data_IF_073178914224
#
_entry.id   IF_073178914224
#
_cell.length_a   1.000
_cell.length_b   1.000
_cell.length_c   1.000
_cell.angle_alpha   90.00
_cell.angle_beta   90.00
_cell.angle_gamma   90.00
#
_symmetry.space_group_name_H-M   'P 1'
#
loop_
_entity.id
_entity.type
_entity.pdbx_description
1 polymer ?
#
# COMPACT_ATOMS: atom_id res chain seq x y z
N UNK A 1 -0.87 0.91 17.31
CA UNK A 1 -1.53 0.63 19.07
C UNK A 1 -2.71 1.54 19.44
N UNK A 2 -2.37 3.14 18.70
CA UNK A 2 -3.61 3.68 19.18
C UNK A 2 -4.94 3.14 17.93
N UNK A 3 -4.73 2.88 16.46
CA UNK A 3 -5.08 3.21 15.84
C UNK A 3 -5.83 1.51 15.85
N UNK A 4 -4.97 0.34 16.71
CA UNK A 4 -5.43 -0.81 16.67
C UNK A 4 -6.78 -1.09 17.83
N UNK A 5 -6.62 -0.22 18.55
CA UNK A 5 -8.26 0.06 19.85
C UNK A 5 -9.52 0.69 19.04
N UNK A 6 -9.24 1.22 18.03
CA UNK A 6 -10.76 1.78 17.28
C UNK A 6 -10.79 0.63 16.30
N UNK A 7 -10.39 -0.72 16.31
CA UNK A 7 -10.76 -1.50 14.94
C UNK A 7 -10.53 -2.66 14.81
N UNK A 8 -10.71 -3.49 14.49
CA UNK A 8 -10.36 -5.13 13.97
C UNK A 8 -9.08 -5.42 13.90
N UNK A 9 -8.58 -6.14 14.83
CA UNK A 9 -6.75 -6.18 14.74
C UNK A 9 -6.99 -7.57 14.47
N UNK A 10 -6.07 -8.49 13.06
CA UNK A 10 -6.09 -9.48 13.00
C UNK A 10 -4.70 -10.04 13.65
N UNK A 11 -4.48 -11.08 14.43
CA UNK A 11 -3.40 -11.18 15.08
C UNK A 11 -3.06 -12.66 14.43
N UNK A 12 -3.83 -13.44 13.13
CA UNK A 12 -3.31 -14.30 12.75
C UNK A 12 -3.87 -14.27 11.58
N UNK A 13 -3.23 -13.37 11.04
CA UNK A 13 -3.64 -13.48 9.34
C UNK A 13 -1.40 -13.71 8.74
N UNK A 14 -1.96 -14.43 7.43
CA UNK A 14 -0.66 -14.83 7.01
C UNK A 14 -0.98 -14.62 5.28
N UNK A 15 0.49 -13.65 5.10
CA UNK A 15 0.19 -13.54 3.15
C UNK A 15 0.97 -14.73 2.46
N UNK A 16 0.52 -14.43 1.60
CA UNK A 16 0.87 -15.74 0.39
C UNK A 16 2.11 -15.53 -0.35
N UNK A 17 3.01 -14.88 0.06
CA UNK A 17 4.18 -14.98 -0.65
C UNK A 17 5.46 -14.14 0.15
N UNK A 18 6.36 -14.07 -1.07
CA UNK A 18 7.94 -13.13 -0.01
C UNK A 18 7.76 -11.80 -0.94
N UNK A 19 7.00 -11.41 -1.98
CA UNK A 19 7.43 -10.21 -2.39
C UNK A 19 6.19 -9.33 -3.01
N UNK A 20 6.17 -8.01 -2.85
CA UNK A 20 5.33 -7.41 -3.69
C UNK A 20 4.08 -7.73 -4.44
N UNK A 21 4.14 -8.16 -5.73
CA UNK A 21 3.83 -8.35 -6.26
C UNK A 21 2.91 -9.80 -6.04
N UNK A 22 3.55 -10.74 -4.83
CA UNK A 22 2.32 -11.44 -4.32
C UNK A 22 0.91 -11.19 -3.69
N UNK A 23 1.78 -10.18 -2.48
CA UNK A 23 0.94 -9.46 -1.74
C UNK A 23 -0.08 -8.57 -2.30
N UNK A 24 0.17 -8.05 -3.54
CA UNK A 24 -0.58 -7.26 -4.90
C UNK A 24 -1.75 -8.30 -4.96
N UNK A 25 -1.38 -9.72 -5.58
CA UNK A 25 -2.52 -10.43 -6.50
C UNK A 25 -3.18 -11.24 -5.25
N UNK A 26 -3.10 -11.37 -3.88
CA UNK A 26 -3.43 -11.71 -2.79
C UNK A 26 -4.56 -10.67 -2.18
N UNK A 27 -3.81 -9.36 -1.83
CA UNK A 27 -5.13 -8.44 -1.68
C UNK A 27 -6.07 -7.97 -2.45
N UNK A 28 -5.53 -8.09 -3.82
CA UNK A 28 -6.70 -7.23 -4.99
C UNK A 28 -7.59 -8.24 -5.78
N UNK A 29 -7.17 -9.76 -5.14
CA UNK A 29 -7.77 -10.40 -6.71
C UNK A 29 -8.02 -12.07 -5.68
N UNK A 30 -7.18 -11.96 -4.45
CA UNK A 30 -7.52 -13.08 -3.69
C UNK A 30 -6.90 -14.69 -3.80
N UNK A 31 -5.77 -14.41 -4.90
CA UNK A 31 -5.24 -15.66 -5.47
C UNK A 31 -4.38 -16.42 -3.88
N UNK A 32 -4.37 -17.53 -3.77
CA UNK A 32 -3.47 -18.70 -3.06
C UNK A 32 -2.10 -18.81 -3.89
N UNK A 33 -1.39 -19.19 -2.85
CA UNK A 33 0.14 -19.27 -2.77
C UNK A 33 0.21 -20.61 -3.91
N UNK A 34 0.96 -20.17 -5.02
CA UNK A 34 1.67 -20.97 -6.13
C UNK A 34 2.99 -21.00 -6.52
N UNK A 35 3.44 -21.89 -7.14
CA UNK A 35 4.56 -22.02 -7.31
C UNK A 35 5.31 -21.07 -8.43
N UNK A 36 4.20 -20.95 -9.22
CA UNK A 36 4.66 -19.99 -10.58
C UNK A 36 5.36 -18.78 -10.38
N UNK A 37 5.73 -17.81 -11.48
CA UNK A 37 6.05 -16.83 -11.19
C UNK A 37 4.93 -16.19 -10.95
N UNK A 38 4.79 -14.32 -10.68
CA UNK A 38 3.55 -14.25 -9.93
C UNK A 38 2.83 -13.15 -11.88
N UNK A 39 1.44 -13.30 -11.84
CA UNK A 39 0.94 -12.80 -12.69
C UNK A 39 1.04 -11.49 -13.03
N UNK A 40 1.35 -10.85 -12.09
CA UNK A 40 1.52 -8.93 -11.98
C UNK A 40 2.80 -8.80 -13.05
N UNK A 41 3.75 -9.67 -13.35
CA UNK A 41 5.19 -9.76 -13.72
C UNK A 41 4.59 -10.50 -15.12
N UNK A 42 4.09 -11.45 -15.44
CA UNK A 42 3.81 -11.64 -16.51
C UNK A 42 3.11 -10.82 -17.72
N UNK A 43 3.96 -10.42 -18.93
CA UNK A 43 4.02 -9.32 -19.96
C UNK A 43 2.61 -9.87 -20.38
N UNK A 44 2.01 -11.62 -20.55
CA UNK A 44 0.87 -12.05 -21.40
C UNK A 44 -0.51 -12.34 -20.75
N UNK A 45 -0.36 -11.92 -19.34
CA UNK A 45 -1.24 -11.71 -18.07
C UNK A 45 -1.80 -10.69 -17.22
N UNK A 46 -2.26 -9.37 -18.38
CA UNK A 46 -2.33 -8.05 -17.75
C UNK A 46 -3.87 -7.79 -17.56
N UNK A 47 -4.27 -9.23 -17.72
CA UNK A 47 -5.52 -8.21 -17.72
C UNK A 47 -7.08 -9.89 -17.71
N UNK A 48 -8.07 -9.79 -17.42
CA UNK A 48 -9.31 -10.79 -17.56
C UNK A 48 -9.07 -11.30 -16.24
N UNK A 49 -8.25 -10.75 -15.17
CA UNK A 49 -8.81 -11.60 -13.30
C UNK A 49 -9.81 -10.55 -12.93
N UNK A 50 -10.69 -10.99 -12.07
CA UNK A 50 -11.34 -10.64 -11.20
C UNK A 50 -10.66 -9.81 -10.01
N UNK A 51 -10.98 -8.55 -9.34
CA UNK A 51 -10.51 -7.60 -8.47
C UNK A 51 -11.17 -7.02 -7.60
N UNK A 52 -10.91 -6.59 -6.50
CA UNK A 52 -11.68 -5.81 -5.72
C UNK A 52 -12.43 -4.56 -6.80
N UNK A 53 -11.78 -3.79 -7.53
CA UNK A 53 -11.61 -2.76 -8.03
C UNK A 53 -12.55 -2.92 -9.29
N UNK A 54 -12.34 -3.94 -9.73
CA UNK A 54 -13.56 -4.42 -11.17
C UNK A 54 -14.53 -4.55 -10.17
N UNK A 55 -15.09 -5.50 -8.89
CA UNK A 55 -16.34 -6.01 -8.54
C UNK A 55 -17.09 -4.29 -7.89
N UNK A 56 -15.72 -3.28 -7.58
CA UNK A 56 -16.46 -1.69 -6.97
C UNK A 56 -16.54 -1.35 -7.89
N UNK A 57 -15.93 -1.01 -9.29
CA UNK A 57 -15.85 -0.27 -10.35
C UNK A 57 -17.11 -0.85 -11.37
N UNK A 58 -17.74 -1.92 -11.32
CA UNK A 58 -19.01 -2.82 -11.86
C UNK A 58 -20.20 -1.67 -10.81
N UNK A 59 -19.73 -1.03 -9.77
CA UNK A 59 -21.13 -0.56 -8.95
C UNK A 59 -20.66 1.41 -8.84
N UNK A 60 -19.83 1.63 -9.78
CA UNK A 60 -19.61 2.73 -10.54
C UNK A 60 -18.91 3.39 -9.21
N UNK A 61 -18.51 2.75 -8.47
CA UNK A 61 -16.90 3.53 -7.78
C UNK A 61 -15.94 3.70 -8.52
N UNK A 62 -15.21 4.97 -7.92
CA UNK A 62 -14.08 5.40 -8.50
C UNK A 62 -12.76 4.28 -8.06
N UNK A 63 -12.16 4.32 -8.80
CA UNK A 63 -11.14 2.71 -8.81
C UNK A 63 -10.00 3.04 -9.00
N UNK A 64 -9.03 3.64 -7.79
CA UNK A 64 -7.36 4.13 -8.00
C UNK A 64 -6.30 2.56 -7.26
N UNK A 65 -5.32 3.25 -8.14
CA UNK A 65 -3.91 3.02 -7.05
C UNK A 65 -3.53 3.90 -6.93
N UNK A 66 -3.04 4.53 -6.04
CA UNK A 66 -1.58 5.19 -5.46
C UNK A 66 -0.42 5.08 -4.98
N UNK A 67 1.13 5.45 -5.68
CA UNK A 67 1.63 4.98 -5.05
C UNK A 67 2.96 6.04 -5.37
N UNK A 68 3.95 5.87 -4.24
CA UNK A 68 4.99 7.28 -4.28
C UNK A 68 6.01 6.56 -5.12
N UNK A 69 6.11 5.48 -5.96
CA UNK A 69 7.34 5.07 -7.02
C UNK A 69 6.60 5.00 -8.28
N UNK A 70 6.92 4.53 -9.20
CA UNK A 70 6.82 4.58 -10.81
C UNK A 70 6.33 3.28 -10.73
N UNK A 71 4.53 3.27 -11.15
CA UNK A 71 3.81 1.91 -11.60
C UNK A 71 4.16 1.23 -12.60
N UNK A 72 5.18 2.04 -13.47
CA UNK A 72 5.51 1.15 -14.96
C UNK A 72 6.67 -0.26 -13.58
N UNK A 73 7.12 -0.08 -12.58
CA UNK A 73 7.69 -1.24 -11.98
C UNK A 73 7.49 -2.42 -11.90
N UNK A 74 7.49 -3.84 -12.08
CA UNK A 74 6.94 -4.87 -12.47
C UNK A 74 5.95 -5.23 -13.08
N UNK A 75 5.72 -4.41 -13.71
CA UNK A 75 4.23 -4.35 -14.58
C UNK A 75 2.63 -3.85 -14.11
N UNK A 76 3.07 -2.92 -13.09
CA UNK A 76 1.73 -3.04 -11.89
C UNK A 76 0.97 -2.06 -12.58
N UNK A 77 1.43 -1.04 -13.22
CA UNK A 77 0.02 -0.22 -14.24
C UNK A 77 -0.47 -0.86 -15.27
N UNK A 78 0.27 -1.81 -15.25
CA UNK A 78 -0.61 -2.40 -17.14
C UNK A 78 -1.83 -3.80 -16.08
N UNK A 79 -1.23 -4.32 -15.18
CA UNK A 79 -2.02 -4.83 -14.31
C UNK A 79 -3.29 -4.44 -13.85
N UNK A 80 -2.64 -3.44 -13.18
CA UNK A 80 -4.04 -2.91 -11.85
C UNK A 80 -5.09 -1.82 -13.14
N UNK A 81 -4.49 -1.54 -14.68
CA UNK A 81 -5.21 -1.14 -15.48
C UNK A 81 -6.43 -2.02 -16.23
N UNK A 82 -5.56 -3.37 -16.52
CA UNK A 82 -6.43 -4.11 -17.30
C UNK A 82 -7.19 -4.89 -16.10
N UNK A 83 -7.51 -4.62 -15.24
CA UNK A 83 -8.17 -5.36 -14.14
C UNK A 83 -9.19 -4.73 -12.94
N UNK A 84 -9.21 -3.31 -13.25
CA UNK A 84 -10.57 -2.32 -13.07
C UNK A 84 -10.05 -0.70 -11.96
N UNK A 85 -8.43 -1.00 -11.90
CA UNK A 85 -8.64 0.24 -11.50
C UNK A 85 -8.16 1.24 -12.55
N UNK A 86 -9.32 2.45 -13.05
CA UNK A 86 -9.28 3.21 -13.39
C UNK A 86 -8.34 4.25 -13.38
N UNK A 87 -7.96 4.46 -12.36
CA UNK A 87 -6.82 5.48 -11.72
C UNK A 87 -5.41 5.32 -11.59
N UNK A 88 -4.52 5.35 -12.39
CA UNK A 88 -2.97 5.28 -11.79
C UNK A 88 -2.31 6.31 -11.31
N UNK A 89 -2.18 7.21 -10.01
CA UNK A 89 -1.59 7.63 -9.56
C UNK A 89 -0.32 7.30 -8.92
N UNK A 90 0.79 8.10 -9.80
CA UNK A 90 2.22 7.30 -9.58
C UNK A 90 3.06 8.49 -9.19
N UNK A 91 4.39 8.28 -9.11
CA UNK A 91 5.94 9.12 -9.18
C UNK A 91 5.55 10.51 -9.97
N UNK A 92 5.00 10.27 -11.45
CA UNK A 92 4.86 11.26 -12.32
C UNK A 92 3.73 12.06 -12.12
N UNK A 93 2.67 11.35 -11.55
CA UNK A 93 1.75 12.92 -10.83
C UNK A 93 2.43 13.57 -9.61
N UNK A 94 2.98 13.25 -9.28
CA UNK A 94 3.61 13.50 -7.61
C UNK A 94 4.73 14.87 -8.30
N UNK A 95 5.35 14.55 -9.07
CA UNK A 95 6.31 15.62 -10.09
C UNK A 95 5.65 16.41 -10.98
N UNK A 96 4.69 16.27 -11.66
CA UNK A 96 4.04 17.03 -12.33
C UNK A 96 2.70 18.41 -11.45
N UNK A 97 2.71 17.82 -10.53
CA UNK A 97 1.92 18.59 -9.23
C UNK A 97 1.91 19.96 -8.90
N UNK A 98 3.26 20.24 -9.43
CA UNK A 98 3.90 21.50 -9.03
C UNK A 98 4.44 21.74 -6.95
N UNK A 99 3.85 20.54 -6.00
CA UNK A 99 4.20 20.73 -5.30
C UNK A 99 5.44 21.01 -4.23
N UNK A 100 5.81 20.97 -3.43
CA UNK A 100 6.73 20.55 -2.34
C UNK A 100 6.72 19.59 -1.84
N UNK A 101 7.46 18.18 -1.71
CA UNK A 101 7.46 17.02 -0.81
C UNK A 101 8.10 16.87 -0.13
N UNK A 102 8.17 15.83 0.83
CA UNK A 102 9.05 15.62 2.20
C UNK A 102 10.60 15.31 1.68
N UNK A 103 9.94 13.91 0.61
CA UNK A 103 11.70 13.66 0.31
C UNK A 103 10.60 12.26 -1.19
N UNK A 104 12.18 12.40 -2.12
CA UNK A 104 12.00 11.57 -3.30
C UNK A 104 13.38 10.68 -2.70
N UNK A 105 12.60 9.33 -2.25
CA UNK A 105 13.91 8.52 -2.60
C UNK A 105 14.30 7.78 -3.57
N UNK A 106 14.87 6.85 -3.38
CA UNK A 106 15.51 5.42 -4.37
C UNK A 106 13.82 4.96 -5.14
N UNK A 107 13.02 4.84 -4.03
CA UNK A 107 11.74 4.31 -4.62
C UNK A 107 10.93 4.87 -4.72
N UNK A 108 10.95 6.42 -5.08
CA UNK A 108 10.04 7.57 -5.71
C UNK A 108 9.72 8.55 -3.89
N UNK A 109 8.46 8.85 -4.15
CA UNK A 109 8.12 9.64 -2.66
C UNK A 109 7.85 9.15 -1.40
N UNK A 110 8.23 9.74 -0.68
CA UNK A 110 8.14 9.24 0.99
C UNK A 110 6.30 8.74 1.15
N UNK A 111 6.39 7.67 2.22
CA UNK A 111 4.93 7.72 2.94
C UNK A 111 4.35 8.92 3.56
N UNK A 112 5.14 9.61 3.98
CA UNK A 112 3.87 10.47 4.46
C UNK A 112 3.80 11.40 2.98
N UNK A 113 4.09 11.59 2.19
CA UNK A 113 3.86 12.10 0.58
C UNK A 113 2.84 11.67 0.08
N UNK A 114 3.13 10.49 0.16
CA UNK A 114 1.81 9.61 -0.33
C UNK A 114 0.73 9.33 0.36
N UNK A 115 0.48 9.73 1.30
CA UNK A 115 -0.44 10.09 2.47
C UNK A 115 -1.00 11.22 2.05
N UNK A 116 -0.48 12.55 2.11
CA UNK A 116 -0.88 13.94 1.51
C UNK A 116 -1.63 13.55 -0.02
N UNK A 117 -1.06 13.21 -0.74
CA UNK A 117 -1.41 12.96 -2.10
C UNK A 117 -2.72 12.04 -2.19
N UNK A 118 -2.72 10.68 -1.58
CA UNK A 118 -4.37 10.36 -1.54
C UNK A 118 -5.08 10.45 -0.78
N UNK A 119 -4.89 11.73 0.54
CA UNK A 119 -6.05 12.08 1.22
C UNK A 119 -6.68 13.51 0.14
N UNK A 120 -5.78 14.15 -0.39
CA UNK A 120 -6.34 15.20 -1.31
C UNK A 120 -7.09 14.43 -3.01
N UNK A 121 -6.67 13.28 -3.25
CA UNK A 121 -7.10 13.00 -4.03
C UNK A 121 -8.83 12.61 -4.19
N UNK A 122 -8.80 11.87 -2.65
CA UNK A 122 -10.05 11.31 -1.93
C UNK A 122 -10.73 12.58 -1.61
N UNK A 123 -10.45 13.75 -1.08
CA UNK A 123 -11.34 14.89 -0.96
C UNK A 123 -11.48 15.80 -2.27
N UNK A 124 -11.17 15.17 -3.25
CA UNK A 124 -11.45 16.08 -4.52
C UNK A 124 -12.58 14.99 -5.39
N UNK A 125 -12.63 13.82 -5.09
CA UNK A 125 -14.13 13.08 -5.28
C UNK A 125 -15.11 13.28 -4.24
N UNK A 126 -15.22 14.58 -3.65
CA UNK A 126 -16.38 14.55 -3.09
C UNK A 126 -17.64 13.50 -2.43
N UNK A 127 -18.64 13.58 -3.43
CA UNK A 127 -19.17 12.52 -2.94
C UNK A 127 -19.51 11.51 -3.37
N UNK A 128 -18.70 11.14 -4.31
CA UNK A 128 -18.25 9.87 -5.37
C UNK A 128 -17.86 9.09 -4.45
N UNK A 129 -18.53 7.66 -4.75
CA UNK A 129 -17.65 6.71 -3.95
C UNK A 129 -16.55 5.92 -4.42
N UNK A 130 -15.65 5.78 -3.85
CA UNK A 130 -14.59 5.15 -4.46
C UNK A 130 -13.51 3.53 -3.29
N UNK A 131 -13.39 3.22 -4.68
CA UNK A 131 -12.23 1.98 -3.90
C UNK A 131 -10.68 2.38 -4.36
N UNK A 132 -10.16 2.39 -3.39
CA UNK A 132 -8.51 2.59 -3.58
C UNK A 132 -7.94 2.09 -2.63
N UNK A 133 -6.57 1.51 -3.35
CA UNK A 133 -4.84 0.77 -2.67
C UNK A 133 -3.89 1.92 -3.00
N UNK A 134 -3.69 2.38 -1.64
CA UNK A 134 -2.40 2.57 -1.29
C UNK A 134 -0.95 1.89 -1.33
N UNK A 135 -0.01 2.09 -2.00
CA UNK A 135 0.61 1.54 -1.74
C UNK A 135 2.38 2.19 -1.39
N UNK A 136 2.61 1.49 -0.41
CA UNK A 136 4.01 2.36 0.43
C UNK A 136 5.11 1.86 -0.03
N UNK A 137 6.12 2.75 -0.09
CA UNK A 137 7.92 2.64 -0.75
C UNK A 137 8.75 2.70 0.42
N UNK A 138 8.81 3.09 1.71
CA UNK A 138 9.48 3.47 2.26
C UNK A 138 9.93 2.43 3.70
N UNK A 139 9.39 1.04 3.78
CA UNK A 139 9.51 -0.09 3.71
C UNK A 139 10.64 -1.26 2.96
N UNK A 140 11.27 -0.48 1.60
CA UNK A 140 12.11 -0.97 0.98
C UNK A 140 13.37 -0.85 1.32
N UNK A 141 14.23 -1.55 0.96
CA UNK A 141 15.76 -1.03 0.99
C UNK A 141 16.25 -0.53 -0.49
N UNK A 142 16.98 0.92 0.10
CA UNK A 142 18.16 0.98 1.51
C UNK A 142 17.06 1.56 2.08
N UNK A 143 15.58 1.67 3.19
CA UNK A 143 14.97 2.20 3.97
C UNK A 143 15.28 3.31 4.12
N UNK A 144 14.81 4.34 3.15
CA UNK A 144 15.25 5.79 3.18
C UNK A 144 13.62 6.50 3.68
N UNK A 145 13.84 7.35 4.00
CA UNK A 145 12.78 8.29 5.03
C UNK A 145 13.48 9.40 5.13
N UNK A 146 12.18 10.74 5.41
CA UNK A 146 12.60 12.07 5.64
C UNK A 146 13.50 12.45 7.12
N UNK A 147 14.11 13.28 7.44
CA UNK A 147 14.79 13.57 8.65
C UNK A 147 14.26 13.98 9.51
N UNK A 148 14.40 13.80 10.46
CA UNK A 148 12.92 14.49 12.07
C UNK A 148 11.79 14.40 12.09
N UNK A 149 11.34 13.03 11.33
CA UNK A 149 10.17 12.52 11.55
C UNK A 149 9.93 11.51 12.41
N UNK A 150 11.20 10.75 13.20
CA UNK A 150 10.59 10.59 14.25
C UNK A 150 11.83 10.13 14.98
N UNK A 151 11.59 9.86 15.96
CA UNK A 151 12.47 9.31 17.08
C UNK A 151 13.40 7.56 16.65
N UNK A 152 14.48 7.86 16.26
CA UNK A 152 15.54 6.43 15.68
C UNK A 152 15.15 5.52 17.13
N UNK A 153 14.83 3.99 16.37
CA UNK A 153 14.91 2.84 17.22
C UNK A 153 16.58 2.70 17.46
N UNK A 154 17.03 2.45 16.14
CA UNK A 154 18.50 2.41 16.48
C UNK A 154 19.54 3.24 15.42
N UNK A 155 20.71 3.03 15.33
CA UNK A 155 21.43 3.81 14.43
C UNK A 155 22.36 2.70 13.48
N UNK A 156 22.95 2.84 12.24
CA UNK A 156 22.21 3.98 11.77
C UNK A 156 20.74 4.18 11.34
N UNK A 157 20.45 5.27 10.48
CA UNK A 157 19.25 5.74 10.62
C UNK A 157 18.41 4.63 9.65
N UNK A 158 19.11 4.34 8.35
CA UNK A 158 18.81 3.60 7.33
C UNK A 158 18.39 2.09 7.66
N UNK A 159 17.62 1.67 8.49
CA UNK A 159 17.46 0.25 9.00
C UNK A 159 16.11 -0.27 9.10
N UNK A 160 15.58 -1.62 8.65
CA UNK A 160 14.65 -2.16 8.63
C UNK A 160 13.54 -1.21 9.87
N UNK A 161 14.20 -1.36 11.03
CA UNK A 161 13.24 -1.17 12.14
C UNK A 161 12.78 0.52 12.40
N UNK A 162 13.70 1.15 11.81
CA UNK A 162 13.63 2.75 11.78
C UNK A 162 12.56 2.94 10.68
N UNK A 163 12.35 2.14 9.39
CA UNK A 163 11.80 2.25 8.28
C UNK A 163 10.11 1.64 8.65
N UNK A 164 9.93 0.68 9.63
CA UNK A 164 8.61 0.09 10.02
C UNK A 164 8.22 1.40 10.88
N UNK A 165 9.00 1.91 12.39
CA UNK A 165 8.69 2.69 12.54
C UNK A 165 8.32 4.44 12.21
N UNK A 166 9.10 4.64 10.88
CA UNK A 166 8.09 5.70 10.11
C UNK A 166 7.16 5.14 9.31
N UNK A 167 6.89 3.60 8.76
CA UNK A 167 5.80 3.39 8.65
C UNK A 167 4.49 3.95 8.97
N UNK A 168 4.64 3.64 10.69
CA UNK A 168 3.66 3.44 11.61
C UNK A 168 3.32 5.19 11.94
N UNK A 169 4.04 6.11 11.51
CA UNK A 169 4.19 7.16 11.39
C UNK A 169 3.32 8.04 10.60
N UNK A 170 3.45 7.38 9.18
CA UNK A 170 2.80 7.45 7.81
C UNK A 170 1.51 7.53 7.91
N UNK A 171 0.90 5.75 8.10
CA UNK A 171 0.25 5.74 8.66
C UNK A 171 -0.94 6.49 9.43
N UNK A 172 -0.41 7.06 10.53
CA UNK A 172 -0.85 8.29 11.62
C UNK A 172 -1.20 9.21 11.42
N UNK A 173 -0.16 10.05 10.04
CA UNK A 173 -0.33 10.97 9.14
C UNK A 173 -1.69 10.61 8.84
N UNK A 174 -1.43 9.78 7.54
CA UNK A 174 -2.63 9.49 7.06
C UNK A 174 -4.13 9.39 7.73
N UNK A 175 -4.23 9.15 8.84
CA UNK A 175 -5.43 8.89 9.35
C UNK A 175 -5.78 10.76 10.40
N UNK A 176 -4.84 11.16 10.62
CA UNK A 176 -4.61 12.63 11.28
C UNK A 176 -5.49 13.39 9.80
N UNK A 177 -5.27 13.40 8.96
CA UNK A 177 -5.33 14.19 7.58
C UNK A 177 -7.00 13.76 6.83
N UNK A 178 -7.11 12.63 6.94
CA UNK A 178 -8.49 11.69 6.88
C UNK A 178 -9.39 12.29 7.79
N UNK A 179 -9.30 11.87 8.73
CA UNK A 179 -9.97 12.78 10.10
C UNK A 179 -10.72 14.00 9.78
N UNK A 180 -10.36 15.12 9.52
CA UNK A 180 -10.66 15.77 8.74
C UNK A 180 -11.58 16.28 7.71
N UNK A 181 -11.49 14.83 7.06
CA UNK A 181 -12.28 15.22 5.64
C UNK A 181 -14.00 13.95 5.64
N UNK A 182 -14.35 14.94 4.40
CA UNK A 182 -16.13 14.21 4.69
C UNK A 182 -16.71 13.12 4.41
N UNK A 183 -15.01 12.32 3.54
CA UNK A 183 -15.23 10.87 3.42
C UNK A 183 -14.70 10.24 4.24
N UNK A 184 -14.20 10.84 5.38
CA UNK A 184 -13.57 9.81 6.70
C UNK A 184 -14.82 8.52 7.28
N UNK A 185 -16.33 9.05 7.64
CA UNK A 185 -17.22 8.60 8.11
C UNK A 185 -18.08 7.37 7.33
N UNK A 186 -17.66 7.38 5.86
CA UNK A 186 -18.32 6.59 5.31
C UNK A 186 -17.37 5.62 4.59
N UNK A 187 -16.18 5.44 5.06
CA UNK A 187 -15.15 5.44 4.69
C UNK A 187 -14.48 3.61 5.43
N UNK A 188 -13.75 2.30 5.18
CA UNK A 188 -13.88 0.97 5.75
C UNK A 188 -12.49 1.28 4.95
N UNK A 189 -11.35 1.38 5.80
CA UNK A 189 -9.90 1.74 5.78
C UNK A 189 -9.54 0.11 6.47
N UNK A 190 -8.98 -0.72 5.40
CA UNK A 190 -8.03 -1.73 5.54
C UNK A 190 -6.61 -1.59 5.68
N UNK A 191 -5.59 -1.29 6.59
CA UNK A 191 -4.18 -1.20 6.49
C UNK A 191 -3.61 -2.72 6.92
N UNK A 192 -3.13 -3.38 6.04
CA UNK A 192 -2.49 -5.10 5.80
C UNK A 192 -0.89 -4.29 4.84
N UNK A 193 -0.14 -5.58 5.85
CA UNK A 193 1.38 -5.53 5.28
C UNK A 193 1.05 -6.96 3.52
N UNK A 194 1.47 -6.59 3.10
CA UNK A 194 1.88 -7.26 1.66
C UNK A 194 2.83 -8.90 1.83
N UNK A 195 3.82 -8.45 2.29
CA UNK A 195 4.54 -9.68 3.34
C UNK A 195 5.46 -9.25 4.11
N UNK A 196 6.00 -10.07 4.68
CA UNK A 196 6.93 -9.73 5.78
C UNK A 196 8.39 -9.91 5.15
N UNK A 197 9.24 -8.94 6.01
CA UNK A 197 10.63 -8.61 5.26
C UNK A 197 11.89 -9.83 4.65
N UNK A 198 11.62 -10.47 5.76
CA UNK A 198 12.40 -12.03 5.05
C UNK A 198 12.12 -13.43 5.75
N UNK A 199 11.93 -14.49 5.04
CA UNK A 199 11.66 -15.82 5.58
C UNK A 199 12.21 -17.03 5.27
N UNK A 200 13.69 -16.54 5.85
CA UNK A 200 14.63 -17.79 6.49
C UNK A 200 14.44 -18.78 7.18
N UNK A 201 14.33 -19.90 7.17
CA UNK A 201 14.08 -21.13 7.99
C UNK A 201 15.06 -22.19 7.82
N UNK A 202 14.82 -23.56 8.55
CA UNK A 202 15.06 -24.51 8.44
C UNK A 202 14.35 -25.16 7.26
N UNK A 203 12.89 -25.17 7.57
CA UNK A 203 11.78 -25.21 7.10
C UNK A 203 11.63 -25.51 5.20
N UNK A 204 11.10 -26.20 4.31
CA UNK A 204 10.84 -25.79 3.38
C UNK A 204 10.18 -24.52 2.99
N UNK A 205 8.61 -24.40 3.90
CA UNK A 205 7.92 -23.09 3.74
C UNK A 205 8.14 -22.94 5.39
N UNK A 206 8.87 -21.78 5.92
CA UNK A 206 8.46 -21.46 7.36
C UNK A 206 7.24 -20.83 7.67
N UNK A 207 6.23 -21.69 8.19
CA UNK A 207 4.89 -20.73 7.68
C UNK A 207 4.88 -19.30 9.12
N UNK A 208 5.84 -19.80 9.86
CA UNK A 208 5.59 -18.62 11.18
C UNK A 208 6.49 -17.01 10.43
N UNK A 209 7.06 -17.17 9.03
CA UNK A 209 7.66 -15.95 8.64
C UNK A 209 6.65 -15.35 7.71
N UNK A 210 5.36 -15.48 7.58
CA UNK A 210 4.28 -15.46 6.66
C UNK A 210 3.24 -14.76 7.52
N UNK A 211 3.76 -14.60 8.69
CA UNK A 211 2.50 -13.63 9.59
C UNK A 211 2.80 -12.41 9.40
N UNK A 212 1.87 -11.39 8.75
CA UNK A 212 1.25 -10.65 8.80
C UNK A 212 0.50 -9.42 10.22
N UNK A 213 0.59 -8.18 10.16
CA UNK A 213 -0.52 -7.54 10.75
C UNK A 213 -1.57 -7.21 9.36
N UNK A 214 -2.55 -6.70 9.96
CA UNK A 214 -4.04 -6.52 9.44
C UNK A 214 -4.76 -5.73 10.00
N UNK A 215 -5.05 -4.18 9.97
CA UNK A 215 -6.44 -4.02 10.72
C UNK A 215 -7.58 -3.19 10.08
N UNK A 216 -8.16 -3.78 10.42
CA UNK A 216 -9.72 -2.73 9.99
C UNK A 216 -10.27 -1.82 10.81
N UNK A 217 -10.50 -0.62 9.69
CA UNK A 217 -11.52 0.96 10.69
C UNK A 217 -12.55 1.02 10.09
N UNK A 218 -13.48 1.23 10.44
CA UNK A 218 -15.10 1.71 10.36
C UNK A 218 -15.83 2.50 11.40
N UNK A 219 -16.56 3.62 10.89
CA UNK A 219 -16.73 4.53 11.91
C UNK A 219 -18.62 4.56 11.87
#
# INVERSE_FOLDING_TARGET
DKLAKEGLLFTNLYCTGTRSVRGIEQVTAGFLPNPSESIVKLGGSQQGFFTLADAFGRQNYDTSFIYGGMANFDNMASFFNGNGFKNIIDETDFDKDGKKYAMKGTWGYSDEDLAVKANEYYKNLGNKPFFSLMFSTSNHEPFEFPDGRIDLYEQPKNTVHNAMKYADFSIGKFFELAKKEAYFKNTIFVVIADHNTRTYGKNLVPVNKFHIPALIIAQ
#
